data_IF_284036510954
#
_entry.id   IF_284036510954
#
_cell.length_a   1.000
_cell.length_b   1.000
_cell.length_c   1.000
_cell.angle_alpha   90.00
_cell.angle_beta   90.00
_cell.angle_gamma   90.00
#
_symmetry.space_group_name_H-M   'P 1'
#
loop_
_entity.id
_entity.type
_entity.pdbx_description
1 polymer ?
#
# COMPACT_ATOMS: atom_id res chain seq x y z
N UNK A 1 16.51 0.72 2.79
CA UNK A 1 17.01 0.28 3.92
C UNK A 1 16.15 0.50 5.35
N UNK A 2 16.23 -0.33 6.26
CA UNK A 2 15.16 -0.38 7.18
C UNK A 2 16.28 0.09 8.74
N UNK A 3 15.16 1.00 9.76
CA UNK A 3 15.88 1.63 10.84
C UNK A 3 14.92 1.55 11.25
N UNK A 4 15.75 1.18 13.11
CA UNK A 4 14.79 1.35 14.29
C UNK A 4 14.75 2.99 14.34
N UNK A 5 13.41 3.21 14.97
CA UNK A 5 13.15 4.41 15.95
C UNK A 5 12.82 4.50 17.37
N UNK A 6 14.28 4.70 17.74
CA UNK A 6 13.90 4.20 19.19
C UNK A 6 13.98 2.71 19.50
N UNK A 7 12.88 2.39 20.35
CA UNK A 7 12.46 0.93 20.97
C UNK A 7 11.71 0.51 19.55
N UNK A 8 11.43 1.10 18.57
CA UNK A 8 10.20 0.71 17.67
C UNK A 8 11.23 -0.38 16.14
N UNK A 9 11.26 -1.44 15.74
CA UNK A 9 12.48 -1.80 14.59
C UNK A 9 11.33 -2.01 13.84
N UNK A 10 11.42 -1.93 12.35
CA UNK A 10 10.13 -2.66 11.28
C UNK A 10 10.36 -4.15 11.44
N UNK A 11 9.39 -5.03 11.85
CA UNK A 11 9.19 -6.44 11.08
C UNK A 11 8.78 -6.64 9.81
N UNK A 12 9.70 -7.18 9.15
CA UNK A 12 9.90 -7.71 8.06
C UNK A 12 9.63 -9.89 7.65
N UNK A 13 7.98 -10.61 7.27
CA UNK A 13 8.53 -11.67 6.77
C UNK A 13 9.59 -12.09 6.09
N UNK A 14 9.79 -13.31 6.11
CA UNK A 14 11.25 -13.82 5.77
C UNK A 14 10.96 -13.80 4.01
N UNK A 15 9.91 -14.05 3.91
CA UNK A 15 9.14 -14.23 2.59
C UNK A 15 9.18 -12.78 1.82
N UNK A 16 9.02 -11.92 2.45
CA UNK A 16 8.67 -10.36 2.07
C UNK A 16 9.64 -9.90 1.34
N UNK A 17 10.06 -8.84 0.21
CA UNK A 17 11.47 -8.17 0.06
C UNK A 17 11.07 -6.97 0.35
N UNK A 18 12.42 -6.11 0.65
CA UNK A 18 12.36 -5.09 0.36
C UNK A 18 13.62 -4.17 0.07
N UNK A 19 13.41 -3.21 -1.05
CA UNK A 19 14.41 -2.34 -1.48
C UNK A 19 15.22 -2.12 -1.49
N UNK A 20 16.67 -2.45 -1.06
CA UNK A 20 17.92 -1.44 -0.71
C UNK A 20 17.82 -0.08 -1.00
N UNK A 21 16.83 0.42 -1.42
CA UNK A 21 16.80 1.71 -2.15
C UNK A 21 15.70 2.24 -1.13
N UNK A 22 14.65 1.65 -0.70
CA UNK A 22 13.53 1.91 -0.18
C UNK A 22 13.97 2.36 1.45
N UNK A 23 13.01 3.22 2.15
CA UNK A 23 13.45 3.70 3.81
C UNK A 23 12.03 3.14 4.35
N UNK A 24 12.76 2.36 5.30
CA UNK A 24 11.42 1.82 6.30
C UNK A 24 11.59 2.33 7.94
N UNK A 25 11.10 2.77 8.80
CA UNK A 25 11.84 3.27 9.50
C UNK A 25 10.14 3.00 10.99
N UNK A 26 10.65 2.51 12.27
CA UNK A 26 10.03 2.57 13.05
C UNK A 26 8.82 1.20 13.36
N UNK A 27 7.85 1.63 14.08
CA UNK A 27 6.98 0.93 14.08
C UNK A 27 6.04 0.20 13.37
N UNK A 28 6.28 -0.65 12.24
CA UNK A 28 6.10 -1.17 10.64
C UNK A 28 6.41 -2.41 10.82
N UNK A 29 5.01 -3.47 10.16
CA UNK A 29 5.00 -4.83 10.09
C UNK A 29 4.60 -4.90 8.48
N UNK A 30 5.42 -5.77 8.10
CA UNK A 30 5.46 -6.48 6.33
C UNK A 30 4.72 -7.71 6.37
N UNK A 31 3.94 -8.00 5.91
CA UNK A 31 3.70 -9.35 5.54
C UNK A 31 4.39 -10.38 4.95
N UNK A 32 4.01 -11.66 4.97
CA UNK A 32 4.23 -12.78 3.71
C UNK A 32 4.30 -12.22 2.31
N UNK A 33 5.48 -12.50 1.43
CA UNK A 33 5.01 -12.24 -0.20
C UNK A 33 4.93 -10.59 -0.45
N UNK A 34 4.86 -10.23 0.38
CA UNK A 34 4.95 -8.30 0.29
C UNK A 34 6.29 -8.06 -0.34
N UNK A 35 6.29 -6.87 -1.47
CA UNK A 35 7.45 -6.14 -1.71
C UNK A 35 7.04 -4.56 -1.49
N UNK A 36 8.61 -4.10 -1.02
CA UNK A 36 8.47 -2.73 -1.46
C UNK A 36 9.30 -2.09 -2.06
N UNK A 37 9.48 -1.41 -3.46
CA UNK A 37 10.05 -1.20 -4.36
C UNK A 37 11.29 -0.02 -4.08
N UNK A 38 11.94 0.30 -4.82
CA UNK A 38 13.02 1.07 -4.69
C UNK A 38 12.59 2.96 -4.67
N UNK A 39 12.52 2.82 -3.45
CA UNK A 39 12.39 4.75 -3.48
C UNK A 39 11.25 5.21 -2.51
N UNK A 40 10.72 4.11 -2.33
CA UNK A 40 9.63 3.77 -0.76
C UNK A 40 9.63 4.17 0.39
N UNK A 41 9.06 4.94 0.68
CA UNK A 41 9.21 5.84 2.39
C UNK A 41 8.23 5.20 2.95
N UNK A 42 8.24 4.48 4.27
CA UNK A 42 7.53 4.27 5.16
C UNK A 42 7.30 4.59 6.28
N UNK A 43 7.36 5.12 7.03
CA UNK A 43 7.13 5.77 8.05
C UNK A 43 6.54 5.75 9.31
N UNK A 44 6.85 5.01 10.16
CA UNK A 44 6.09 4.51 11.00
C UNK A 44 6.64 5.30 12.36
N UNK A 45 6.67 6.84 12.62
CA UNK A 45 6.62 7.53 13.96
C UNK A 45 5.48 7.69 14.63
N UNK A 46 4.38 7.08 14.38
CA UNK A 46 3.05 6.85 15.28
C UNK A 46 2.98 6.06 16.64
N UNK A 47 2.56 6.30 17.60
CA UNK A 47 2.38 5.41 18.47
C UNK A 47 2.04 3.83 18.06
N UNK A 48 0.99 3.75 17.41
CA UNK A 48 0.94 2.78 16.98
C UNK A 48 1.05 2.07 15.51
N UNK A 49 1.05 0.94 15.37
CA UNK A 49 1.91 0.28 14.33
C UNK A 49 1.29 0.38 12.77
N UNK A 50 2.08 0.52 12.14
CA UNK A 50 1.42 0.24 10.49
C UNK A 50 1.63 -1.35 10.14
N UNK A 51 0.72 -1.58 10.33
CA UNK A 51 0.73 -2.87 9.42
C UNK A 51 0.06 -3.12 7.93
N UNK A 52 1.19 -3.76 7.17
CA UNK A 52 1.18 -4.80 5.89
C UNK A 52 0.59 -5.85 5.92
N UNK A 53 -0.66 -6.31 5.12
CA UNK A 53 -0.86 -7.68 5.13
C UNK A 53 0.26 -8.00 3.85
N UNK A 54 -0.40 -9.57 3.22
CA UNK A 54 0.96 -10.30 2.94
C UNK A 54 0.25 -10.27 1.34
N UNK A 55 0.96 -10.28 0.39
CA UNK A 55 0.76 -10.13 -0.95
C UNK A 55 0.47 -8.70 -1.69
N UNK A 56 1.12 -7.70 -0.44
CA UNK A 56 0.98 -5.96 -0.86
C UNK A 56 1.98 -5.55 -1.32
N UNK A 57 1.90 -4.88 -2.71
CA UNK A 57 3.25 -4.28 -3.46
C UNK A 57 2.91 -2.74 -3.31
N UNK A 58 3.86 -2.28 -3.06
CA UNK A 58 4.00 -0.97 -2.89
C UNK A 58 5.28 -0.18 -3.57
N UNK A 59 4.96 0.14 -4.92
CA UNK A 59 5.47 1.05 -6.09
C UNK A 59 6.48 2.01 -6.00
N UNK A 60 7.40 1.88 -6.54
CA UNK A 60 8.43 2.98 -6.80
C UNK A 60 8.13 4.90 -6.62
N UNK A 61 8.81 5.07 -5.43
CA UNK A 61 8.85 6.62 -4.75
C UNK A 61 7.11 6.68 -4.11
N UNK A 62 6.22 5.81 -3.29
CA UNK A 62 5.21 6.37 -2.84
C UNK A 62 5.57 6.43 -1.26
N UNK A 63 5.05 6.73 -0.93
CA UNK A 63 4.97 7.11 0.66
C UNK A 63 3.88 6.99 1.27
N UNK A 64 4.52 5.98 2.65
CA UNK A 64 3.11 5.49 3.96
C UNK A 64 3.71 5.98 4.80
N UNK A 65 2.47 6.85 5.45
CA UNK A 65 3.00 7.52 6.98
C UNK A 65 1.18 7.39 7.35
N UNK A 66 1.29 7.12 8.78
CA UNK A 66 -0.11 7.02 9.74
C UNK A 66 0.52 7.02 10.77
N UNK A 67 -0.51 6.77 11.81
CA UNK A 67 -0.47 5.97 13.20
C UNK A 67 -1.52 5.02 13.33
N UNK A 68 -1.45 3.36 13.51
CA UNK A 68 -2.59 2.50 13.25
C UNK A 68 -3.39 2.35 11.97
N UNK A 69 -2.11 2.48 10.90
CA UNK A 69 -2.55 2.25 9.42
C UNK A 69 -2.91 0.56 9.12
N UNK A 70 -3.55 0.30 8.13
CA UNK A 70 -4.00 -1.27 7.81
C UNK A 70 -4.21 -1.48 6.48
N UNK A 71 -2.81 -2.02 5.52
CA UNK A 71 -2.83 -2.03 4.19
C UNK A 71 -3.16 -3.81 4.60
N UNK A 72 -4.23 -3.83 3.70
CA UNK A 72 -4.74 -5.33 3.74
C UNK A 72 -3.99 -6.03 2.80
N UNK A 73 -4.34 -7.21 2.75
CA UNK A 73 -3.85 -8.74 1.79
C UNK A 73 -4.26 -8.22 0.73
N UNK A 74 -3.14 -8.49 -0.47
CA UNK A 74 -3.45 -7.59 -2.04
C UNK A 74 -3.57 -6.61 -2.66
N UNK A 75 -3.16 -5.65 -1.55
CA UNK A 75 -3.40 -4.72 -1.69
C UNK A 75 -2.13 -3.89 -2.64
N UNK A 76 -2.38 -3.35 -4.18
CA UNK A 76 -1.63 -2.94 -4.69
C UNK A 76 -1.06 -1.34 -4.35
N UNK A 77 -0.52 -0.68 -4.09
CA UNK A 77 -0.16 0.56 -3.88
C UNK A 77 0.56 0.87 -5.26
N UNK A 78 0.05 1.84 -6.72
CA UNK A 78 1.06 2.14 -7.66
C UNK A 78 2.06 3.18 -7.38
N UNK A 79 2.69 3.80 -8.31
CA UNK A 79 3.94 4.14 -8.31
C UNK A 79 3.45 6.03 -7.78
N UNK A 80 4.77 6.46 -7.20
CA UNK A 80 4.43 7.90 -6.59
C UNK A 80 3.34 8.00 -5.83
N UNK A 81 2.53 7.53 -5.39
CA UNK A 81 1.15 7.22 -4.20
C UNK A 81 2.07 7.64 -3.36
N UNK A 82 0.65 8.91 -2.37
CA UNK A 82 0.97 9.20 -1.38
C UNK A 82 -0.52 8.02 -0.32
N UNK A 83 -0.28 7.15 0.74
CA UNK A 83 -1.24 6.88 1.65
C UNK A 83 -0.77 7.36 3.28
N UNK A 84 -1.77 8.35 3.55
CA UNK A 84 -2.03 8.41 4.62
C UNK A 84 -3.26 8.37 5.58
N UNK A 85 -3.94 7.35 5.06
CA UNK A 85 -5.21 7.06 5.51
C UNK A 85 -5.13 6.04 6.51
N UNK A 86 -6.29 5.86 6.97
CA UNK A 86 -6.18 4.78 8.30
C UNK A 86 -6.31 2.88 7.67
N UNK A 87 -7.00 3.08 6.54
CA UNK A 87 -6.78 1.32 6.19
C UNK A 87 -7.22 2.00 4.60
N UNK A 88 -6.85 0.96 4.15
CA UNK A 88 -6.93 -0.16 2.80
C UNK A 88 -7.13 -1.46 2.85
N UNK A 89 -8.43 -1.30 2.05
CA UNK A 89 -9.08 -2.71 2.61
C UNK A 89 -8.37 -4.12 1.29
N UNK A 90 -9.07 -5.05 1.58
CA UNK A 90 -8.31 -6.23 0.63
C UNK A 90 -8.61 -6.13 -0.59
N UNK A 91 -7.75 -6.10 -1.24
CA UNK A 91 -7.35 -6.83 -2.89
C UNK A 91 -8.06 -4.86 -3.46
N UNK A 92 -7.39 -4.11 -3.13
CA UNK A 92 -7.63 -2.72 -3.65
C UNK A 92 -6.36 -2.55 -4.08
N UNK A 93 -6.70 -1.69 -5.08
CA UNK A 93 -5.47 -1.06 -6.30
C UNK A 93 -5.92 0.87 -5.62
N UNK A 94 -4.62 1.18 -5.28
CA UNK A 94 -4.54 2.78 -5.08
C UNK A 94 -3.34 3.36 -6.19
N UNK A 95 -3.93 3.88 -7.53
CA UNK A 95 -3.62 3.92 -8.55
C UNK A 95 -2.19 4.79 -8.95
N UNK A 96 -1.54 4.92 -9.42
CA UNK A 96 -0.23 5.58 -9.87
C UNK A 96 -0.39 7.74 -9.53
N UNK A 97 0.15 7.86 -8.58
CA UNK A 97 0.22 9.62 -8.57
C UNK A 97 -0.82 10.06 -7.80
N UNK A 98 -1.89 9.11 -6.85
CA UNK A 98 -2.70 9.20 -6.02
C UNK A 98 -2.58 9.79 -4.56
N UNK A 99 -3.43 10.24 -4.23
CA UNK A 99 -3.30 10.76 -2.71
C UNK A 99 -4.24 10.17 -2.27
N UNK A 100 -4.23 9.19 -0.45
CA UNK A 100 -4.82 9.23 0.13
C UNK A 100 -4.61 9.96 1.72
N UNK A 101 -5.70 11.04 1.61
CA UNK A 101 -5.35 11.75 2.69
C UNK A 101 -6.17 11.31 4.48
N UNK A 102 -5.75 12.00 5.49
CA UNK A 102 -6.08 11.30 6.64
C UNK A 102 -7.33 10.81 6.94
N UNK A 103 -7.34 10.05 7.97
CA UNK A 103 -8.78 9.31 8.12
C UNK A 103 -9.94 9.14 7.54
N UNK A 104 -9.04 8.24 6.12
CA UNK A 104 -9.83 7.86 5.06
C UNK A 104 -9.49 5.79 5.35
N UNK A 105 -10.42 5.45 5.34
CA UNK A 105 -11.50 4.22 5.00
C UNK A 105 -11.35 3.57 3.84
N UNK A 106 -10.68 3.21 3.05
CA UNK A 106 -11.02 2.90 1.52
C UNK A 106 -11.24 1.11 2.14
N UNK A 107 -12.76 0.57 1.20
CA UNK A 107 -13.54 -0.85 1.43
C UNK A 107 -12.59 -1.83 0.84
N UNK A 108 -12.85 -2.47 0.61
CA UNK A 108 -12.69 -3.68 -0.09
C UNK A 108 -12.89 -4.00 -1.46
N UNK A 109 -11.50 -4.27 -2.42
CA UNK A 109 -11.47 -4.13 -3.58
C UNK A 109 -11.90 -2.98 -4.41
N UNK A 110 -11.63 -1.75 -3.48
CA UNK A 110 -11.68 -0.40 -4.22
C UNK A 110 -10.62 -0.48 -5.36
N UNK A 111 -10.94 0.92 -6.00
CA UNK A 111 -10.12 1.24 -7.02
C UNK A 111 -9.80 2.77 -7.35
N UNK A 112 -9.01 3.07 -6.24
CA UNK A 112 -8.80 4.72 -6.46
C UNK A 112 -7.94 4.80 -8.25
N UNK A 113 -8.78 5.71 -9.10
CA UNK A 113 -7.88 6.37 -10.53
C UNK A 113 -6.57 6.45 -10.06
N UNK A 114 -5.28 6.47 -11.21
CA UNK A 114 -4.56 7.39 -11.40
C UNK A 114 -5.21 8.93 -10.96
N UNK A 115 -3.60 9.81 -10.49
CA UNK A 115 -4.12 10.94 -9.91
C UNK A 115 -5.27 11.60 -9.29
N UNK A 116 -5.85 11.01 -8.58
CA UNK A 116 -7.10 11.04 -8.19
C UNK A 116 -6.53 11.40 -6.38
N UNK A 117 -7.53 12.12 -5.86
CA UNK A 117 -7.23 12.69 -4.28
C UNK A 117 -8.16 12.23 -3.30
N UNK A 118 -8.26 11.79 -3.01
CA UNK A 118 -9.40 11.18 -1.83
C UNK A 118 -8.99 12.25 -0.27
N UNK A 119 -10.04 12.63 0.05
CA UNK A 119 -9.78 13.66 0.89
C UNK A 119 -9.93 12.95 2.22
N UNK A 120 -9.35 14.07 3.05
CA UNK A 120 -9.74 13.47 4.93
C UNK A 120 -11.02 12.46 5.19
N UNK A 121 -11.49 12.22 6.34
CA UNK A 121 -12.41 11.79 6.83
C UNK A 121 -13.39 11.20 5.52
N UNK A 122 -12.82 10.46 4.60
CA UNK A 122 -14.06 9.64 3.71
C UNK A 122 -13.90 8.17 4.46
N UNK A 123 -15.11 7.56 4.01
CA UNK A 123 -15.76 6.10 3.87
C UNK A 123 -16.21 5.52 2.77
N UNK A 124 -15.28 5.26 1.87
CA UNK A 124 -15.26 4.31 1.26
C UNK A 124 -15.62 3.29 1.55
N UNK A 125 -17.33 2.71 0.63
CA UNK A 125 -17.85 1.19 0.64
C UNK A 125 -16.97 0.40 -0.49
N UNK A 126 -16.80 -0.80 0.14
CA UNK A 126 -16.53 -2.44 -0.62
C UNK A 126 -16.86 -1.72 -2.35
N UNK A 127 -15.66 -2.30 -2.77
CA UNK A 127 -15.48 -2.13 -4.63
C UNK A 127 -15.95 -0.88 -4.99
N UNK A 128 -15.53 0.94 -4.44
CA UNK A 128 -15.95 2.11 -4.96
C UNK A 128 -14.53 1.85 -5.59
N UNK A 129 -15.31 2.50 -7.27
CA UNK A 129 -14.31 3.19 -8.32
C UNK A 129 -14.11 4.81 -7.99
N UNK A 130 -13.22 5.23 -7.97
CA UNK A 130 -12.90 6.84 -7.32
C UNK A 130 -12.28 7.26 -8.29
N UNK A 131 -12.31 8.63 -8.82
CA UNK A 131 -11.39 8.89 -9.69
C UNK A 131 -11.77 10.52 -9.46
N UNK A 132 -10.84 11.44 -9.66
CA UNK A 132 -10.77 12.90 -10.08
C UNK A 132 -9.81 13.92 -8.72
N UNK A 133 -10.37 15.33 -8.93
CA UNK A 133 -9.98 16.02 -7.63
C UNK A 133 -10.89 17.12 -7.37
N UNK A 134 -11.40 17.08 -6.21
CA UNK A 134 -11.63 15.87 -5.24
C UNK A 134 -11.88 14.91 -5.80
N UNK A 135 -11.64 13.68 -5.39
CA UNK A 135 -11.85 11.98 -5.69
C UNK A 135 -13.59 11.81 -5.68
N UNK A 136 -14.06 11.13 -5.83
CA UNK A 136 -15.15 11.21 -6.35
C UNK A 136 -15.92 9.36 -6.56
N UNK A 137 -16.59 8.88 -5.75
CA UNK A 137 -17.28 7.23 -5.95
C UNK A 137 -17.57 7.70 -7.50
N UNK A 138 -17.29 6.60 -8.53
CA UNK A 138 -18.16 7.06 -10.29
C UNK A 138 -19.34 5.88 -10.23
N UNK A 139 -18.71 4.66 -9.97
CA UNK A 139 -19.44 3.36 -10.36
C UNK A 139 -18.78 2.35 -8.92
N UNK A 140 -19.70 1.24 -9.19
CA UNK A 140 -18.60 -0.15 -8.59
C UNK A 140 -17.40 -0.64 -9.92
N UNK A 141 -16.47 -1.56 -9.20
CA UNK A 141 -15.28 -1.54 -9.88
C UNK A 141 -16.07 -3.22 -10.47
N UNK A 142 -15.31 -3.19 -11.45
CA UNK A 142 -16.02 -4.66 -12.13
C UNK A 142 -15.14 -5.93 -12.10
N UNK A 143 -16.00 -7.02 -11.63
CA UNK A 143 -15.31 -8.36 -11.82
C UNK A 143 -13.76 -8.54 -12.42
N UNK A 144 -13.95 -8.23 -14.00
CA UNK A 144 -12.66 -8.04 -14.92
C UNK A 144 -11.64 -7.32 -14.11
N UNK A 145 -11.73 -6.41 -13.60
CA UNK A 145 -10.84 -5.32 -12.66
C UNK A 145 -10.05 -5.62 -11.53
N UNK A 146 -11.03 -6.44 -10.43
CA UNK A 146 -11.04 -7.00 -9.29
C UNK A 146 -10.26 -8.14 -9.87
N UNK A 147 -9.95 -9.01 -10.65
CA UNK A 147 -9.43 -10.46 -10.66
C UNK A 147 -8.14 -9.66 -11.83
N UNK A 148 -7.99 -8.82 -12.28
CA UNK A 148 -7.07 -8.23 -12.58
C UNK A 148 -5.81 -7.52 -11.90
N UNK A 149 -6.32 -7.05 -10.52
CA UNK A 149 -5.85 -6.27 -9.42
C UNK A 149 -5.23 -7.52 -9.00
N UNK A 150 -5.88 -8.26 -8.66
CA UNK A 150 -5.44 -9.71 -7.95
C UNK A 150 -4.15 -10.42 -8.72
N UNK A 151 -4.63 -10.64 -9.71
CA UNK A 151 -3.66 -10.98 -10.63
C UNK A 151 -1.70 -10.12 -10.47
N UNK A 152 -2.05 -9.30 -11.02
CA UNK A 152 -1.10 -7.89 -10.85
C UNK A 152 -0.25 -8.17 -9.28
N UNK A 153 -0.92 -8.12 -7.86
CA UNK A 153 -0.76 -8.12 -6.61
C UNK A 153 0.43 -10.02 -6.59
N UNK A 154 -0.02 -11.00 -7.19
CA UNK A 154 0.55 -12.18 -7.50
C UNK A 154 2.31 -12.21 -7.99
N UNK A 155 1.43 -11.56 -9.60
CA UNK A 155 2.51 -11.09 -10.45
C UNK A 155 3.87 -10.25 -9.49
N UNK A 156 3.58 -9.28 -8.92
CA UNK A 156 4.57 -8.75 -7.95
C UNK A 156 5.33 -9.18 -7.25
N UNK A 157 4.56 -10.29 -6.36
CA UNK A 157 5.13 -11.29 -5.55
C UNK A 157 6.42 -11.75 -6.42
N UNK A 158 6.10 -12.77 -6.99
CA UNK A 158 6.69 -13.48 -7.72
C UNK A 158 7.80 -12.77 -8.12
N UNK A 159 7.68 -11.39 -8.77
CA UNK A 159 8.77 -10.64 -9.45
C UNK A 159 9.51 -10.34 -8.24
N UNK A 160 9.14 -10.09 -7.06
CA UNK A 160 9.77 -9.14 -5.55
C UNK A 160 10.64 -11.14 -5.33
N UNK A 161 10.50 -11.90 -5.75
CA UNK A 161 11.12 -13.11 -5.17
C UNK A 161 12.42 -13.18 -6.28
N UNK A 162 12.12 -13.19 -7.37
CA UNK A 162 13.24 -12.65 -8.20
C UNK A 162 14.15 -12.26 -7.95
N UNK A 163 13.67 -10.76 -7.48
CA UNK A 163 14.92 -9.53 -7.38
C UNK A 163 15.40 -9.89 -5.89
N UNK A 164 14.63 -10.39 -4.76
CA UNK A 164 15.67 -11.14 -3.91
C UNK A 164 16.79 -11.99 -4.08
N UNK A 165 16.20 -13.11 -4.80
CA UNK A 165 17.24 -14.41 -5.05
C UNK A 165 18.23 -13.80 -5.96
N UNK A 166 17.98 -12.75 -6.54
CA UNK A 166 18.85 -11.94 -7.43
C UNK A 166 20.27 -11.14 -6.43
N UNK A 167 19.72 -10.87 -5.33
CA UNK A 167 20.55 -10.13 -4.31
C UNK A 167 19.93 -8.40 -4.21
N UNK A 168 19.77 -8.14 -5.27
CA UNK A 168 18.81 -6.83 -5.46
C UNK A 168 17.50 -5.90 -4.47
#
# INVERSE_FOLDING_TARGET
MIKSLGNRTPKVADTAWVSEFAYVVGNVEIGEHSSVWPGVTIRGDGQEKIVIGSYVNIQEGSVVHGSGMVIEDYVSIGHCVVVHGDRVGEGSLVGNNSTVLPRTVLGKQCLVAANAVVLSDQHLPDGSFVTGVPGSIKRQVTQAQIDRIKRTALSLAERAREFKESGL
#
